data_IF_176856471978
#
_entry.id   IF_176856471978
#
_cell.length_a   1.000
_cell.length_b   1.000
_cell.length_c   1.000
_cell.angle_alpha   90.00
_cell.angle_beta   90.00
_cell.angle_gamma   90.00
#
_symmetry.space_group_name_H-M   'P 1'
#
loop_
_entity.id
_entity.type
_entity.pdbx_description
1 polymer ?
#
# COMPACT_ATOMS: atom_id res chain seq x y z
N UNK A 1 -7.50 -6.37 -15.29
CA UNK A 1 -6.10 -6.32 -15.01
C UNK A 1 -5.61 -5.14 -15.08
N UNK A 2 -5.25 -4.54 -13.89
CA UNK A 2 -4.24 -3.76 -13.48
C UNK A 2 -3.65 -3.66 -12.43
N UNK A 3 -2.46 -4.60 -13.23
CA UNK A 3 -1.23 -4.86 -12.71
C UNK A 3 -0.06 -3.78 -12.42
N UNK A 4 -0.92 -2.88 -12.17
CA UNK A 4 0.09 -1.53 -11.85
C UNK A 4 0.55 -1.41 -10.08
N UNK A 5 0.91 -2.56 -10.02
CA UNK A 5 1.94 -2.46 -8.80
C UNK A 5 2.73 -1.28 -8.48
N UNK A 6 3.24 -1.15 -9.35
CA UNK A 6 3.81 0.10 -9.44
C UNK A 6 3.53 1.49 -9.51
N UNK A 7 3.58 2.47 -8.04
CA UNK A 7 2.69 3.98 -8.32
C UNK A 7 3.90 4.54 -8.99
N UNK A 8 3.27 5.76 -9.85
CA UNK A 8 3.59 6.77 -10.59
C UNK A 8 5.17 7.43 -10.34
N UNK A 9 5.11 7.49 -8.89
CA UNK A 9 6.31 7.70 -8.24
C UNK A 9 7.20 6.73 -7.81
N UNK A 10 7.03 5.31 -8.62
CA UNK A 10 8.11 5.17 -8.40
C UNK A 10 9.11 4.84 -9.22
N UNK A 11 10.36 4.23 -9.49
CA UNK A 11 11.14 4.97 -10.08
C UNK A 11 11.20 3.82 -11.34
N UNK A 12 11.94 3.93 -12.19
CA UNK A 12 11.60 2.89 -13.31
C UNK A 12 12.18 1.59 -13.04
N UNK A 13 13.01 1.60 -12.20
CA UNK A 13 14.22 0.31 -11.63
C UNK A 13 13.60 -0.16 -9.79
N UNK A 14 12.09 0.21 -9.58
CA UNK A 14 11.63 -0.24 -8.55
C UNK A 14 11.40 -1.73 -8.46
N UNK A 15 12.14 -2.38 -7.78
CA UNK A 15 11.95 -3.92 -7.67
C UNK A 15 10.89 -4.07 -7.00
N UNK A 16 9.94 -3.38 -6.68
CA UNK A 16 8.73 -4.26 -6.28
C UNK A 16 8.63 -3.96 -4.92
N UNK A 17 7.35 -4.16 -3.78
CA UNK A 17 6.97 -4.25 -2.33
C UNK A 17 7.42 -5.96 -1.92
N UNK A 18 7.01 -6.61 -2.69
CA UNK A 18 7.46 -8.06 -2.46
C UNK A 18 8.95 -8.14 -2.85
N UNK A 19 9.76 -7.45 -3.51
CA UNK A 19 10.86 -7.71 -3.37
C UNK A 19 11.90 -8.37 -2.16
N UNK A 20 12.69 -9.10 -2.31
CA UNK A 20 13.92 -9.30 -1.03
C UNK A 20 14.44 -7.97 -0.97
N UNK A 21 14.88 -7.45 -2.42
CA UNK A 21 15.91 -6.19 -2.71
C UNK A 21 15.05 -4.34 -2.27
N UNK A 22 13.90 -4.99 -1.84
CA UNK A 22 13.01 -3.97 -0.99
C UNK A 22 13.38 -2.66 -0.43
N UNK A 23 13.79 -1.70 -0.68
CA UNK A 23 14.21 -0.87 -0.06
C UNK A 23 15.76 -0.89 0.47
N UNK A 24 16.46 -1.96 -0.05
CA UNK A 24 17.81 -2.00 -0.13
C UNK A 24 18.81 -1.83 -1.08
N UNK A 25 17.75 -1.94 -2.19
CA UNK A 25 18.72 -1.66 -3.69
C UNK A 25 19.08 -0.16 -3.53
N UNK A 26 20.01 -0.15 -4.60
CA UNK A 26 20.69 1.05 -5.23
C UNK A 26 19.24 2.24 -6.16
N UNK A 27 18.71 0.88 -6.50
CA UNK A 27 17.21 1.44 -6.93
C UNK A 27 16.57 1.90 -6.13
N UNK A 28 16.62 1.80 -4.60
CA UNK A 28 15.16 2.43 -3.77
C UNK A 28 16.38 4.26 -3.13
N UNK A 29 17.31 4.34 -3.80
CA UNK A 29 17.72 5.23 -2.98
C UNK A 29 16.93 6.50 -3.82
N UNK A 30 16.63 7.26 -2.47
CA UNK A 30 15.39 8.81 -2.52
C UNK A 30 14.75 8.11 -2.56
N UNK A 31 13.94 6.74 -2.89
CA UNK A 31 12.59 6.95 -2.02
C UNK A 31 11.75 7.03 -0.95
N UNK A 32 11.01 7.87 -0.60
CA UNK A 32 10.73 8.45 0.32
C UNK A 32 9.86 7.50 1.46
N UNK A 33 9.79 6.11 0.69
CA UNK A 33 9.03 4.63 1.34
C UNK A 33 10.21 3.76 1.45
N UNK A 34 11.02 4.30 1.53
CA UNK A 34 12.50 3.25 1.03
C UNK A 34 12.52 2.69 2.88
N UNK A 35 12.65 2.80 3.78
CA UNK A 35 12.48 2.22 5.28
C UNK A 35 11.59 1.38 5.47
N UNK A 36 10.15 2.63 4.75
CA UNK A 36 9.40 1.23 5.07
C UNK A 36 9.14 -0.31 4.21
N UNK A 37 9.53 -0.05 2.87
CA UNK A 37 9.89 -1.25 1.77
C UNK A 37 10.88 -2.03 2.37
N UNK A 38 12.01 -1.71 3.46
CA UNK A 38 12.83 -2.34 4.12
C UNK A 38 12.28 -3.11 5.09
N UNK A 39 11.56 -2.98 5.55
CA UNK A 39 11.20 -3.33 7.07
C UNK A 39 10.06 -4.05 6.68
N UNK A 40 9.08 -3.88 5.51
CA UNK A 40 7.45 -3.94 5.61
C UNK A 40 8.28 -5.98 5.19
N UNK A 41 6.71 -6.58 5.96
CA UNK A 41 6.40 -8.43 5.73
C UNK A 41 6.50 -8.17 4.15
N UNK A 42 7.66 -9.20 3.74
CA UNK A 42 7.35 -9.91 1.89
C UNK A 42 6.54 -11.25 2.40
N UNK A 43 5.95 -11.23 1.22
CA UNK A 43 5.03 -12.77 1.12
C UNK A 43 4.09 -11.96 1.15
N UNK A 44 2.66 -13.17 0.70
CA UNK A 44 1.07 -13.27 1.26
C UNK A 44 0.68 -12.33 1.75
N UNK A 45 0.36 -11.43 1.94
CA UNK A 45 -0.13 -10.16 2.55
C UNK A 45 -1.14 -11.34 4.10
N UNK A 46 -1.13 -11.20 5.11
CA UNK A 46 -1.42 -11.65 5.91
C UNK A 46 -3.07 -11.87 6.28
N UNK A 47 -3.74 -11.27 5.36
CA UNK A 47 -5.15 -10.26 5.40
C UNK A 47 -5.71 -11.54 3.77
N UNK A 48 -4.63 -12.01 2.77
CA UNK A 48 -5.03 -12.81 1.76
C UNK A 48 -5.99 -13.93 2.15
N UNK A 49 -5.93 -14.38 3.60
CA UNK A 49 -6.90 -15.52 4.12
C UNK A 49 -8.21 -15.19 4.81
N UNK A 50 -8.50 -14.19 4.60
CA UNK A 50 -10.16 -13.28 4.76
C UNK A 50 -9.94 -11.77 4.48
N UNK A 51 -10.78 -11.59 3.48
CA UNK A 51 -12.52 -11.72 3.73
C UNK A 51 -13.05 -11.41 2.21
N UNK A 52 -13.87 -12.50 1.96
CA UNK A 52 -15.11 -12.23 1.19
C UNK A 52 -15.66 -10.87 1.45
N UNK A 53 -15.80 -9.90 1.20
CA UNK A 53 -16.37 -8.50 1.10
C UNK A 53 -15.69 -7.67 2.43
N UNK A 54 -15.19 -6.95 2.06
CA UNK A 54 -15.33 -5.67 2.77
C UNK A 54 -14.41 -4.63 2.17
N UNK A 55 -14.70 -4.21 0.85
CA UNK A 55 -14.72 -2.72 0.32
C UNK A 55 -15.60 -1.68 1.30
N UNK A 56 -14.92 -1.31 2.37
CA UNK A 56 -15.66 -0.31 3.08
C UNK A 56 -15.09 1.11 2.78
N UNK A 57 -15.94 1.97 2.09
CA UNK A 57 -15.76 3.13 1.51
C UNK A 57 -14.80 3.85 2.75
N UNK A 58 -13.71 4.32 2.49
CA UNK A 58 -12.68 5.26 3.36
C UNK A 58 -13.52 6.79 2.76
N UNK A 59 -14.74 7.26 3.02
CA UNK A 59 -15.32 8.49 2.77
C UNK A 59 -16.36 8.80 2.73
N UNK A 60 -16.60 9.18 4.05
CA UNK A 60 -18.01 9.97 4.49
C UNK A 60 -18.08 10.44 6.05
N UNK A 61 -16.83 10.88 6.90
CA UNK A 61 -17.19 12.14 7.32
C UNK A 61 -18.32 12.70 7.81
N UNK A 62 -18.58 12.40 8.99
CA UNK A 62 -19.89 13.73 9.74
C UNK A 62 -21.09 14.39 9.20
N UNK A 63 -21.58 13.16 9.51
CA UNK A 63 -23.55 13.65 9.30
C UNK A 63 -24.64 13.13 10.20
N UNK A 64 -23.54 13.07 11.71
CA UNK A 64 -24.47 12.92 12.84
C UNK A 64 -24.42 14.39 13.39
N UNK A 65 -25.66 15.24 13.00
CA UNK A 65 -25.63 16.77 13.50
C UNK A 65 -27.68 17.06 13.50
N UNK A 66 -28.55 15.93 13.33
CA UNK A 66 -29.77 16.74 12.93
C UNK A 66 -30.24 15.29 14.26
N UNK A 67 -30.09 15.20 15.35
CA UNK A 67 -30.96 15.13 16.08
C UNK A 67 -31.25 16.34 16.80
N UNK A 68 -33.22 16.23 17.08
CA UNK A 68 -33.85 17.53 17.59
C UNK A 68 -33.90 18.51 16.45
N UNK A 69 -35.25 18.20 15.48
CA UNK A 69 -36.09 19.49 15.37
C UNK A 69 -37.06 18.52 14.78
#
# INVERSE_FOLDING_TARGET
MENSEIPENANENCPGPESESAGKSDACQGCPNQSICATAPKGPDPGALRHNGSLEPRRKAHKKAWAFL
#
